data_IF_395716787046
#
_entry.id   IF_395716787046
#
_cell.length_a   1.000
_cell.length_b   1.000
_cell.length_c   1.000
_cell.angle_alpha   90.00
_cell.angle_beta   90.00
_cell.angle_gamma   90.00
#
_symmetry.space_group_name_H-M   'P 1'
#
loop_
_entity.id
_entity.type
_entity.pdbx_description
1 polymer ?
#
# COMPACT_ATOMS: atom_id res chain seq x y z
N UNK A 1 -15.08 1.64 6.43
CA UNK A 1 -15.25 2.15 5.31
C UNK A 1 -15.81 0.77 4.04
N UNK A 2 -17.53 0.90 4.18
CA UNK A 2 -18.11 -0.04 3.39
C UNK A 2 -17.72 -0.43 1.76
N UNK A 3 -17.65 -1.36 1.54
CA UNK A 3 -16.70 -1.82 0.01
C UNK A 3 -18.08 -1.85 -0.96
N UNK A 4 -18.34 -1.56 -1.55
CA UNK A 4 -19.58 -2.38 -2.50
C UNK A 4 -19.34 -3.71 -3.27
N UNK A 5 -19.60 -4.70 -3.68
CA UNK A 5 -18.96 -5.61 -4.27
C UNK A 5 -19.58 -5.09 -6.10
N UNK A 6 -19.25 -5.70 -6.55
CA UNK A 6 -19.16 -5.66 -8.02
C UNK A 6 -20.74 -5.40 -8.68
N UNK A 7 -21.41 -6.60 -8.06
CA UNK A 7 -22.92 -6.76 -8.45
C UNK A 7 -23.65 -5.62 -7.57
N UNK A 8 -23.69 -5.19 -6.40
CA UNK A 8 -23.98 -4.20 -5.49
C UNK A 8 -23.82 -2.91 -6.19
N UNK A 9 -22.70 -2.69 -6.99
CA UNK A 9 -22.69 -1.28 -7.89
C UNK A 9 -24.05 -1.51 -9.11
N UNK A 10 -23.54 -2.51 -9.67
CA UNK A 10 -24.41 -2.52 -10.86
C UNK A 10 -25.79 -2.75 -10.78
N UNK A 11 -26.21 -3.28 -9.87
CA UNK A 11 -27.80 -3.51 -9.15
C UNK A 11 -28.22 -1.58 -8.29
N UNK A 12 -26.93 -0.86 -8.27
CA UNK A 12 -27.60 0.09 -8.00
C UNK A 12 -27.86 1.20 -9.10
N UNK A 13 -26.50 0.65 -9.89
CA UNK A 13 -26.48 1.84 -11.12
C UNK A 13 -27.80 1.10 -12.42
N UNK A 14 -28.53 0.27 -11.90
CA UNK A 14 -29.98 -0.06 -12.63
C UNK A 14 -30.81 0.05 -11.59
N UNK A 15 -31.04 0.46 -10.63
CA UNK A 15 -31.96 1.48 -9.50
C UNK A 15 -31.92 2.84 -10.16
N UNK A 16 -30.82 3.05 -10.50
CA UNK A 16 -30.98 4.48 -10.99
C UNK A 16 -30.69 5.08 -12.79
N UNK A 17 -31.26 3.62 -13.68
CA UNK A 17 -31.56 3.90 -14.80
C UNK A 17 -30.49 4.17 -15.22
N UNK A 18 -29.15 4.08 -15.32
CA UNK A 18 -28.30 4.54 -15.68
C UNK A 18 -27.79 3.50 -16.73
N UNK A 19 -27.78 3.41 -17.85
CA UNK A 19 -27.42 2.50 -19.26
C UNK A 19 -26.25 2.15 -18.89
N UNK A 20 -25.55 0.24 -18.33
CA UNK A 20 -24.31 0.32 -17.95
C UNK A 20 -23.75 -0.25 -19.21
N UNK A 21 -24.32 -0.12 -20.39
CA UNK A 21 -23.75 -0.72 -21.33
C UNK A 21 -22.29 -0.72 -21.90
N UNK A 22 -21.77 0.38 -21.96
CA UNK A 22 -20.52 0.78 -21.59
C UNK A 22 -19.67 0.50 -20.56
N UNK A 23 -20.01 0.94 -19.61
CA UNK A 23 -19.46 0.66 -18.14
C UNK A 23 -19.75 -0.86 -18.10
N UNK A 24 -20.33 -1.96 -18.28
CA UNK A 24 -20.47 -3.08 -17.64
C UNK A 24 -19.53 -3.36 -18.49
N UNK A 25 -19.12 -3.52 -20.01
CA UNK A 25 -18.59 -4.22 -20.57
C UNK A 25 -16.63 -3.32 -20.48
N UNK A 26 -16.57 -2.59 -20.12
CA UNK A 26 -15.62 -1.92 -19.05
C UNK A 26 -15.17 -3.31 -17.98
N UNK A 27 -16.14 -2.94 -17.00
CA UNK A 27 -16.05 -3.94 -16.23
C UNK A 27 -16.09 -5.73 -16.23
N UNK A 28 -16.86 -5.99 -17.22
CA UNK A 28 -16.73 -7.11 -17.19
C UNK A 28 -15.41 -7.52 -18.41
N UNK A 29 -14.53 -6.68 -19.32
CA UNK A 29 -13.39 -6.59 -19.69
C UNK A 29 -12.70 -7.16 -18.65
N UNK A 30 -12.36 -6.36 -17.41
CA UNK A 30 -11.51 -6.44 -16.28
C UNK A 30 -11.77 -7.46 -15.72
N UNK A 31 -12.90 -7.94 -15.69
CA UNK A 31 -13.43 -8.77 -14.47
C UNK A 31 -12.62 -10.37 -15.29
N UNK A 32 -11.85 -10.58 -16.74
CA UNK A 32 -11.80 -11.74 -17.43
C UNK A 32 -10.17 -11.85 -17.37
N UNK A 33 -9.64 -10.56 -16.64
CA UNK A 33 -7.85 -10.65 -16.20
C UNK A 33 -7.80 -10.81 -14.49
N UNK A 34 -7.37 -12.58 -14.84
CA UNK A 34 -6.93 -12.49 -13.37
C UNK A 34 -6.18 -12.01 -12.16
N UNK A 35 -6.78 -11.03 -11.06
CA UNK A 35 -5.58 -10.74 -10.10
C UNK A 35 -5.40 -8.88 -10.24
N UNK A 36 -6.87 -8.83 -11.31
CA UNK A 36 -7.34 -7.20 -11.76
C UNK A 36 -8.15 -6.82 -10.45
N UNK A 37 -9.28 -7.86 -10.32
CA UNK A 37 -10.45 -7.44 -9.47
C UNK A 37 -9.66 -6.83 -8.46
N UNK A 38 -8.72 -7.73 -7.53
CA UNK A 38 -8.27 -7.35 -6.08
C UNK A 38 -7.52 -5.95 -6.07
N UNK A 39 -7.58 -5.77 -7.22
CA UNK A 39 -6.98 -3.79 -7.02
C UNK A 39 -8.04 -2.55 -7.39
N UNK A 40 -9.05 -3.29 -8.00
CA UNK A 40 -10.75 -2.34 -7.90
C UNK A 40 -11.28 -2.08 -6.97
N UNK A 41 -11.31 -0.85 -6.47
CA UNK A 41 -12.33 -0.79 -5.17
C UNK A 41 -12.90 0.51 -5.59
N UNK A 42 -14.59 0.36 -5.20
CA UNK A 42 -15.22 0.89 -5.28
C UNK A 42 -15.31 1.97 -3.87
N UNK A 43 -15.56 3.33 -3.73
CA UNK A 43 -15.94 4.12 -2.52
C UNK A 43 -16.35 5.80 -3.28
N UNK A 44 -17.00 6.18 -1.85
CA UNK A 44 -17.64 7.52 -1.89
C UNK A 44 -16.04 8.68 -1.73
N UNK A 45 -15.91 9.54 -2.51
CA UNK A 45 -14.93 10.85 -2.02
C UNK A 45 -14.13 10.88 -2.78
N UNK A 46 -13.27 11.62 -2.64
CA UNK A 46 -11.68 11.45 -3.15
C UNK A 46 -11.29 10.46 -3.07
N UNK A 47 -10.64 9.89 -4.49
CA UNK A 47 -9.29 9.28 -4.17
C UNK A 47 -8.42 9.67 -3.49
N UNK A 48 -7.30 9.04 -2.51
CA UNK A 48 -6.47 9.25 -1.90
C UNK A 48 -4.87 8.86 -2.21
N UNK A 49 -5.08 7.28 -3.40
CA UNK A 49 -4.22 6.33 -3.57
C UNK A 49 -3.56 6.67 -5.42
N UNK A 50 -2.76 6.88 -5.40
CA UNK A 50 -2.49 6.86 -7.31
C UNK A 50 -2.65 5.38 -7.99
N UNK A 51 -3.25 6.21 -8.77
CA UNK A 51 -3.78 5.05 -9.76
C UNK A 51 -4.63 6.06 -11.12
N UNK A 52 -5.79 4.57 -11.68
CA UNK A 52 -6.82 5.19 -12.68
C UNK A 52 -8.17 5.33 -12.30
N UNK A 53 -8.95 6.15 -11.79
CA UNK A 53 -10.07 6.27 -11.50
C UNK A 53 -11.17 6.26 -12.43
N UNK A 54 -12.04 5.75 -12.14
CA UNK A 54 -13.49 6.12 -12.79
C UNK A 54 -14.61 6.87 -11.95
N UNK A 55 -14.96 8.16 -12.34
CA UNK A 55 -16.03 9.08 -11.23
C UNK A 55 -16.83 9.16 -12.34
N UNK A 56 -17.98 9.04 -11.65
CA UNK A 56 -19.50 9.11 -11.39
C UNK A 56 -19.99 9.56 -11.26
N UNK A 57 -20.74 10.77 -11.28
CA UNK A 57 -21.29 11.89 -10.70
C UNK A 57 -22.84 11.70 -11.06
N UNK A 58 -23.86 11.95 -10.16
CA UNK A 58 -25.33 11.49 -9.95
C UNK A 58 -25.74 13.09 -9.66
N UNK A 59 -26.58 13.65 -10.27
CA UNK A 59 -27.40 14.97 -9.55
C UNK A 59 -28.99 14.41 -9.55
N UNK A 60 -29.26 14.39 -8.17
CA UNK A 60 -30.25 14.72 -7.73
C UNK A 60 -31.24 15.17 -6.86
N UNK A 61 -31.99 16.50 -7.70
CA UNK A 61 -32.73 17.65 -7.16
C UNK A 61 -33.92 17.47 -7.19
N UNK A 62 -35.05 18.19 -6.83
CA UNK A 62 -36.56 17.75 -6.82
C UNK A 62 -36.98 19.38 -8.10
N UNK A 63 -35.90 19.58 -8.27
CA UNK A 63 -36.20 20.84 -9.37
C UNK A 63 -35.48 20.98 -11.03
N UNK A 64 -34.78 19.70 -11.23
CA UNK A 64 -34.03 19.42 -11.93
C UNK A 64 -34.25 17.89 -12.34
N UNK A 65 -33.97 17.26 -13.79
CA UNK A 65 -34.11 16.01 -14.20
C UNK A 65 -32.50 15.41 -13.69
N UNK A 66 -32.65 14.16 -13.16
CA UNK A 66 -31.38 13.12 -13.21
C UNK A 66 -30.14 13.50 -13.80
N UNK A 67 -29.42 14.30 -13.74
CA UNK A 67 -27.98 14.08 -14.57
C UNK A 67 -26.96 13.08 -14.18
N UNK A 68 -26.58 12.28 -15.30
CA UNK A 68 -25.09 11.58 -14.66
C UNK A 68 -24.13 11.72 -15.54
N UNK A 69 -22.86 11.87 -14.91
CA UNK A 69 -21.64 12.53 -15.74
C UNK A 69 -20.61 11.07 -15.17
N UNK A 70 -20.00 10.66 -16.51
CA UNK A 70 -18.72 10.30 -16.40
C UNK A 70 -17.36 10.66 -16.47
N UNK A 71 -16.22 10.27 -15.73
CA UNK A 71 -15.10 11.03 -16.01
C UNK A 71 -14.06 10.15 -15.32
N UNK A 72 -12.94 10.30 -16.21
CA UNK A 72 -11.45 9.23 -15.64
C UNK A 72 -10.07 10.66 -14.97
N UNK A 73 -10.27 9.96 -13.51
CA UNK A 73 -8.88 10.48 -12.75
C UNK A 73 -8.02 9.86 -12.69
N UNK A 74 -6.82 10.02 -13.08
CA UNK A 74 -5.20 9.68 -12.85
C UNK A 74 -4.73 10.24 -11.79
N UNK A 75 -4.81 9.60 -10.82
CA UNK A 75 -3.62 10.25 -9.83
C UNK A 75 -2.43 9.57 -9.91
N UNK A 76 -1.04 10.42 -9.82
CA UNK A 76 0.16 9.71 -10.35
C UNK A 76 0.64 9.60 -8.90
N UNK A 77 1.82 8.25 -9.00
CA UNK A 77 2.81 8.08 -7.52
C UNK A 77 3.91 9.26 -7.80
N UNK A 78 4.43 9.50 -6.99
CA UNK A 78 5.17 10.26 -6.66
C UNK A 78 6.73 9.88 -6.14
N UNK A 79 7.53 10.32 -7.41
CA UNK A 79 9.15 8.99 -7.89
C UNK A 79 9.90 9.92 -7.09
N UNK A 80 9.30 11.20 -7.25
CA UNK A 80 11.10 12.52 -7.13
C UNK A 80 10.35 13.25 -5.32
N UNK A 81 11.62 12.85 -4.46
CA UNK A 81 11.64 13.27 -3.14
C UNK A 81 11.26 12.29 -2.11
N UNK A 82 10.16 11.39 -2.29
CA UNK A 82 9.76 10.68 -1.28
C UNK A 82 11.29 9.52 -0.34
N UNK A 83 11.55 9.59 0.88
CA UNK A 83 12.49 8.99 1.31
C UNK A 83 12.34 8.30 2.38
N UNK A 84 13.08 7.09 2.85
CA UNK A 84 12.93 6.42 3.79
C UNK A 84 14.11 6.66 4.58
N UNK A 85 13.62 6.66 6.15
CA UNK A 85 14.97 6.79 6.83
C UNK A 85 14.65 6.27 8.15
N UNK A 86 15.44 5.36 8.53
CA UNK A 86 15.53 4.80 10.15
C UNK A 86 15.30 5.67 11.13
N UNK A 87 14.34 4.90 11.92
CA UNK A 87 13.96 5.90 13.20
C UNK A 87 14.93 5.73 14.39
N UNK A 88 15.90 4.43 14.33
CA UNK A 88 16.79 4.82 15.30
C UNK A 88 17.93 4.14 14.84
N UNK A 89 19.13 4.31 15.45
CA UNK A 89 20.30 3.78 15.13
C UNK A 89 20.88 2.42 15.61
N UNK A 90 21.38 1.34 14.91
CA UNK A 90 21.94 0.68 15.83
C UNK A 90 22.90 0.88 16.42
N UNK A 91 23.38 0.71 17.43
CA UNK A 91 25.21 0.93 18.02
C UNK A 91 26.32 0.34 17.78
N UNK A 92 26.67 0.20 16.86
CA UNK A 92 28.19 -0.55 16.44
C UNK A 92 27.46 -1.76 15.45
N UNK A 93 26.26 -1.45 15.23
CA UNK A 93 25.35 -2.72 14.30
C UNK A 93 25.61 -4.09 14.95
N UNK A 94 25.28 -3.87 16.56
CA UNK A 94 25.34 -5.08 17.16
C UNK A 94 23.76 -4.83 18.31
N UNK A 95 23.27 -5.82 18.34
CA UNK A 95 22.49 -5.90 19.64
C UNK A 95 22.14 -7.06 20.39
N UNK A 96 22.24 -7.10 21.87
CA UNK A 96 21.75 -8.70 22.38
C UNK A 96 20.70 -9.10 22.16
N UNK A 97 20.60 -9.88 22.30
CA UNK A 97 19.28 -11.02 22.25
C UNK A 97 18.16 -10.55 22.85
N UNK A 98 18.14 -10.05 24.14
CA UNK A 98 17.20 -9.28 24.87
C UNK A 98 16.61 -7.66 24.29
N UNK A 99 17.80 -6.79 23.84
CA UNK A 99 17.51 -6.17 23.29
C UNK A 99 16.92 -6.41 21.92
N UNK A 100 17.18 -7.56 21.01
CA UNK A 100 16.54 -8.02 19.83
C UNK A 100 15.50 -7.35 19.77
N UNK A 101 14.68 -8.30 21.44
CA UNK A 101 13.06 -8.84 21.16
C UNK A 101 12.64 -7.27 21.71
N UNK A 102 13.53 -6.39 21.63
CA UNK A 102 12.50 -4.52 22.28
C UNK A 102 12.80 -3.70 21.04
N UNK A 103 13.59 -4.14 20.29
CA UNK A 103 14.25 -3.23 19.37
C UNK A 103 12.84 -2.99 18.56
N UNK A 104 12.87 -1.58 17.91
CA UNK A 104 12.15 -0.97 16.97
C UNK A 104 12.97 -0.76 15.87
N UNK A 105 13.07 -1.76 14.47
CA UNK A 105 13.30 -1.44 13.48
C UNK A 105 12.85 -0.49 12.60
N UNK A 106 12.17 0.19 12.85
CA UNK A 106 11.14 0.91 12.40
C UNK A 106 11.95 2.00 11.44
N UNK A 107 11.44 2.28 9.76
CA UNK A 107 11.84 3.41 9.29
C UNK A 107 10.47 4.46 8.79
N UNK A 108 10.50 5.26 8.70
CA UNK A 108 9.79 6.64 8.49
C UNK A 108 9.97 6.85 6.58
N UNK A 109 8.58 7.13 6.25
CA UNK A 109 8.42 7.46 4.77
C UNK A 109 8.65 9.51 5.00
N UNK A 110 9.41 10.02 4.39
CA UNK A 110 9.37 11.49 4.49
C UNK A 110 8.81 11.77 3.00
N UNK A 111 8.41 12.87 2.76
CA UNK A 111 8.27 13.81 1.86
C UNK A 111 7.79 15.04 2.13
N UNK A 112 8.82 15.81 1.12
CA UNK A 112 9.56 17.32 1.51
C UNK A 112 9.81 17.90 2.79
N UNK A 113 10.52 16.76 3.26
CA UNK A 113 10.83 16.56 4.49
C UNK A 113 9.69 16.66 5.72
N UNK A 114 8.85 16.27 5.38
CA UNK A 114 7.43 15.74 6.68
C UNK A 114 7.01 14.57 6.68
N UNK A 115 6.74 13.93 7.49
CA UNK A 115 6.50 12.16 7.72
C UNK A 115 5.04 12.11 6.63
N UNK A 116 4.99 10.99 5.83
CA UNK A 116 3.92 10.77 5.10
C UNK A 116 2.77 10.49 6.66
N UNK A 117 1.44 11.04 6.72
CA UNK A 117 0.45 9.94 6.97
C UNK A 117 0.41 8.70 7.37
N UNK A 118 0.23 8.28 5.87
CA UNK A 118 -0.13 6.66 5.64
C UNK A 118 1.29 5.95 5.41
N UNK A 119 1.92 5.19 6.21
CA UNK A 119 2.79 3.87 6.56
C UNK A 119 3.14 3.02 6.71
N UNK A 120 1.17 2.88 5.83
CA UNK A 120 0.98 1.24 5.78
C UNK A 120 1.86 0.80 4.05
N UNK A 121 2.32 1.24 3.75
CA UNK A 121 3.24 0.88 2.10
C UNK A 121 4.77 0.60 2.78
N UNK A 122 5.23 1.10 3.64
CA UNK A 122 6.22 0.53 4.12
C UNK A 122 6.62 -0.98 4.51
N UNK A 123 7.14 -1.57 3.96
CA UNK A 123 7.33 -3.24 4.52
C UNK A 123 9.04 -3.26 4.67
N UNK A 124 8.70 -4.48 6.10
CA UNK A 124 10.23 -5.15 5.97
C UNK A 124 10.23 -6.37 5.57
N UNK A 125 11.73 -6.79 5.18
CA UNK A 125 12.05 -7.86 4.95
C UNK A 125 13.76 -8.31 5.81
N UNK A 126 13.75 -9.52 6.49
CA UNK A 126 14.51 -9.71 7.14
C UNK A 126 15.23 -10.95 6.84
N UNK A 127 16.74 -10.89 6.46
CA UNK A 127 17.03 -12.23 5.99
C UNK A 127 18.49 -12.11 6.75
N UNK A 128 19.20 -13.30 6.77
CA UNK A 128 20.25 -13.64 7.09
C UNK A 128 20.48 -15.13 7.56
N UNK A 129 21.84 -15.32 9.07
CA UNK A 129 22.05 -16.82 9.45
C UNK A 129 21.98 -16.43 10.92
N UNK A 130 21.48 -17.36 11.56
CA UNK A 130 21.62 -17.67 12.74
C UNK A 130 23.24 -18.01 13.29
N UNK A 131 23.24 -18.06 14.56
CA UNK A 131 24.77 -18.28 14.98
C UNK A 131 25.17 -19.86 14.42
N UNK A 132 23.87 -20.85 14.92
CA UNK A 132 24.20 -21.66 14.37
C UNK A 132 24.03 -22.15 12.52
N UNK A 133 24.53 -21.13 12.08
CA UNK A 133 24.17 -21.47 10.43
C UNK A 133 22.97 -22.28 10.07
N UNK A 134 21.64 -21.55 10.56
CA UNK A 134 20.30 -21.53 9.98
C UNK A 134 20.23 -20.52 8.98
N UNK A 135 19.88 -21.00 7.85
CA UNK A 135 19.06 -19.39 6.89
C UNK A 135 17.62 -19.00 7.83
N UNK A 136 17.48 -17.66 7.60
CA UNK A 136 17.06 -17.04 8.09
C UNK A 136 16.19 -16.00 7.08
N UNK A 137 15.44 -16.51 5.78
CA UNK A 137 15.24 -16.38 4.68
C UNK A 137 13.93 -15.34 4.46
N UNK A 138 13.84 -13.93 4.09
CA UNK A 138 13.09 -13.19 3.73
C UNK A 138 11.80 -13.05 4.60
N UNK A 139 11.72 -13.15 5.32
CA UNK A 139 10.57 -13.04 6.49
C UNK A 139 10.19 -11.93 6.72
N UNK A 140 8.77 -11.46 7.35
CA UNK A 140 8.52 -9.99 7.59
C UNK A 140 8.72 -9.84 9.41
N UNK A 141 8.62 -10.87 9.90
CA UNK A 141 9.41 -10.82 11.45
C UNK A 141 10.49 -10.78 11.64
N UNK A 142 10.96 -9.92 12.45
CA UNK A 142 12.75 -9.38 13.19
C UNK A 142 12.84 -10.72 13.70
N UNK A 143 14.37 -11.26 13.22
CA UNK A 143 14.84 -11.90 13.83
C UNK A 143 15.27 -11.05 15.74
N UNK A 144 15.49 -12.95 17.14
CA UNK A 144 15.46 -12.80 18.02
C UNK A 144 16.44 -13.52 18.14
N UNK A 145 16.69 -14.53 17.20
CA UNK A 145 18.02 -15.15 18.22
C UNK A 145 19.52 -14.86 17.59
N UNK A 146 20.80 -15.28 18.10
CA UNK A 146 21.98 -14.86 17.97
C UNK A 146 22.00 -15.12 16.80
N UNK A 147 22.78 -14.22 15.43
CA UNK A 147 22.99 -14.42 13.87
C UNK A 147 23.80 -13.16 13.62
N UNK A 148 23.85 -13.07 12.13
CA UNK A 148 23.97 -12.38 11.29
C UNK A 148 22.53 -12.15 10.13
N UNK A 149 22.50 -10.65 10.66
CA UNK A 149 21.40 -10.28 9.73
C UNK A 149 20.85 -8.88 8.98
N UNK A 150 20.20 -8.76 8.05
CA UNK A 150 19.83 -7.77 6.73
C UNK A 150 18.74 -7.36 7.17
N UNK A 151 18.22 -5.91 7.43
CA UNK A 151 16.71 -5.96 7.63
C UNK A 151 16.80 -4.58 6.11
N UNK A 152 15.62 -5.29 5.13
CA UNK A 152 15.80 -3.93 4.09
C UNK A 152 14.19 -3.24 4.14
N UNK A 153 14.06 -2.57 4.04
CA UNK A 153 12.93 -1.61 3.80
C UNK A 153 12.20 -0.78 1.91
N UNK A 154 11.17 -1.65 1.72
CA UNK A 154 10.84 -1.19 0.97
C UNK A 154 9.54 -0.27 0.93
N UNK A 155 9.24 0.47 -0.27
CA UNK A 155 7.66 0.25 -0.32
C UNK A 155 7.15 -0.30 -1.39
N UNK A 156 6.09 -0.89 -1.06
CA UNK A 156 5.30 -1.84 -2.33
C UNK A 156 3.87 -1.46 -2.97
N UNK A 157 3.36 -0.48 -1.99
CA UNK A 157 2.23 0.46 -2.61
C UNK A 157 2.14 1.56 -2.41
N UNK A 158 0.94 2.44 -3.05
CA UNK A 158 0.95 3.82 -2.45
C UNK A 158 0.70 4.90 -3.13
N UNK A 159 0.79 6.05 -2.77
CA UNK A 159 1.45 7.63 -3.72
C UNK A 159 2.73 7.67 -3.67
N UNK A 160 3.64 7.15 -3.30
CA UNK A 160 5.01 7.38 -3.22
C UNK A 160 5.96 6.44 -3.85
N UNK A 161 7.21 6.27 -4.26
CA UNK A 161 7.97 5.38 -4.27
C UNK A 161 9.55 6.11 -3.66
N UNK A 162 10.26 5.38 -3.06
CA UNK A 162 11.30 5.59 -2.41
C UNK A 162 12.45 4.75 -2.83
N UNK A 163 13.45 4.97 -2.81
CA UNK A 163 14.77 3.99 -3.07
C UNK A 163 14.52 3.24 -1.69
N UNK A 164 14.74 1.56 -2.23
CA UNK A 164 14.99 0.90 -0.77
C UNK A 164 16.10 1.31 0.21
N UNK A 165 15.97 1.29 1.64
CA UNK A 165 17.04 1.48 2.41
C UNK A 165 17.72 -0.45 3.00
N UNK A 166 18.90 0.05 3.27
CA UNK A 166 19.17 -1.56 4.22
C UNK A 166 19.96 -1.29 5.13
N UNK A 167 19.85 -2.47 6.26
CA UNK A 167 20.87 -2.34 7.19
C UNK A 167 20.87 -3.51 7.71
N UNK A 168 22.61 -4.18 7.81
CA UNK A 168 23.05 -5.23 8.15
C UNK A 168 23.30 -5.06 10.06
N UNK A 169 22.89 -5.93 10.60
CA UNK A 169 23.25 -6.07 12.00
C UNK A 169 23.60 -7.47 12.75
N UNK A 170 23.99 -7.48 13.83
CA UNK A 170 24.26 -8.94 13.95
C UNK A 170 23.90 -9.04 16.00
N UNK A 171 23.25 -9.98 16.23
CA UNK A 171 22.71 -10.34 17.31
C UNK A 171 23.68 -11.43 17.82
N UNK A 172 24.02 -10.83 19.03
CA UNK A 172 24.72 -11.44 20.04
C UNK A 172 24.33 -11.84 21.16
N UNK A 173 24.79 -13.14 22.38
CA UNK A 173 23.99 -13.57 23.07
C UNK A 173 23.79 -12.66 24.29
#
# INVERSE_FOLDING_TARGET
MSLFSTQELLDLLDKFNIDTGTFGQILNGINKQPGVMDSVRIGFGTPNRAGLYTVTAVTDSKNYETGVGFGFLLTKMRFSGPKLTWNQEINGGKLTAAEAQNFDFDATLYYDGLPVKDQSSVHYLYSGFTSSWRVYSSTTTAPTEPGRYVVTVCILSGNYMAAPITRSFQITK
#
